data_IF_421755822358
#
_entry.id   IF_421755822358
#
_cell.length_a   1.000
_cell.length_b   1.000
_cell.length_c   1.000
_cell.angle_alpha   90.00
_cell.angle_beta   90.00
_cell.angle_gamma   90.00
#
_symmetry.space_group_name_H-M   'P 1'
#
loop_
_entity.id
_entity.type
_entity.pdbx_description
1 polymer ?
#
# COMPACT_ATOMS: atom_id res chain seq x y z
N UNK A 1 -9.52 25.95 -5.77
CA UNK A 1 -8.47 24.87 -5.18
C UNK A 1 -9.58 24.16 -3.83
N UNK A 2 -9.25 24.89 -2.75
CA UNK A 2 -9.54 23.78 -1.24
C UNK A 2 -10.85 23.09 -1.66
N UNK A 3 -12.04 23.68 -1.84
CA UNK A 3 -13.13 22.91 -2.06
C UNK A 3 -13.48 21.62 -3.27
N UNK A 4 -12.41 21.86 -4.18
CA UNK A 4 -12.42 20.92 -5.44
C UNK A 4 -11.53 20.04 -4.83
N UNK A 5 -10.43 20.14 -3.22
CA UNK A 5 -9.74 19.35 -3.12
C UNK A 5 -10.42 18.44 -2.09
N UNK A 6 -11.20 18.75 -1.29
CA UNK A 6 -11.77 18.43 -0.61
C UNK A 6 -13.08 17.45 -1.22
N UNK A 7 -13.68 17.59 -2.18
CA UNK A 7 -14.66 16.88 -2.99
C UNK A 7 -13.93 15.56 -3.40
N UNK A 8 -12.44 15.53 -3.57
CA UNK A 8 -12.18 14.69 -4.00
C UNK A 8 -11.12 13.68 -2.94
N UNK A 9 -10.99 14.42 -2.31
CA UNK A 9 -10.28 13.79 -0.80
C UNK A 9 -11.02 12.61 -0.18
N UNK A 10 -12.22 13.46 0.20
CA UNK A 10 -12.94 12.32 1.21
C UNK A 10 -13.32 10.82 0.30
N UNK A 11 -14.08 10.79 -1.02
CA UNK A 11 -14.01 9.47 -1.70
C UNK A 11 -12.10 8.89 -1.65
N UNK A 12 -11.63 9.62 -1.96
CA UNK A 12 -9.88 8.94 -2.03
C UNK A 12 -9.66 8.24 -0.70
N UNK A 13 -10.18 8.63 0.46
CA UNK A 13 -9.86 8.11 1.23
C UNK A 13 -10.71 6.85 1.77
N UNK A 14 -11.50 7.49 1.33
CA UNK A 14 -13.05 5.86 1.71
C UNK A 14 -12.53 5.27 1.20
N UNK A 15 -12.13 5.27 0.09
CA UNK A 15 -11.60 3.81 -1.21
C UNK A 15 -10.61 3.68 -0.32
N UNK A 16 -9.23 4.30 0.28
CA UNK A 16 -8.50 3.71 0.51
C UNK A 16 -8.17 3.02 1.63
N UNK A 17 -9.40 3.10 2.88
CA UNK A 17 -9.65 2.48 3.61
C UNK A 17 -10.07 1.45 3.32
N UNK A 18 -10.88 1.04 2.37
CA UNK A 18 -11.86 0.12 2.11
C UNK A 18 -11.10 -0.84 1.00
N UNK A 19 -9.42 -0.17 0.51
CA UNK A 19 -8.90 -0.60 -0.26
C UNK A 19 -8.09 -1.49 0.88
N UNK A 20 -7.24 -0.83 1.38
CA UNK A 20 -6.20 -1.34 2.57
C UNK A 20 -6.72 -2.78 3.39
N UNK A 21 -8.13 -2.45 3.76
CA UNK A 21 -8.96 -3.49 4.35
C UNK A 21 -8.90 -4.62 3.70
N UNK A 22 -9.12 -4.88 2.30
CA UNK A 22 -9.31 -5.70 1.23
C UNK A 22 -8.32 -6.65 1.02
N UNK A 23 -7.61 -5.58 0.63
CA UNK A 23 -5.75 -5.92 0.69
C UNK A 23 -5.27 -6.64 1.99
N UNK A 24 -5.37 -6.52 2.84
CA UNK A 24 -5.18 -7.11 4.51
C UNK A 24 -5.70 -8.78 4.13
N UNK A 25 -6.89 -8.58 3.65
CA UNK A 25 -7.89 -9.84 3.91
C UNK A 25 -7.33 -10.38 2.69
N UNK A 26 -7.33 -10.21 1.70
CA UNK A 26 -6.42 -10.97 0.84
C UNK A 26 -4.96 -11.44 1.34
N UNK A 27 -4.14 -10.93 1.72
CA UNK A 27 -2.36 -10.90 2.52
C UNK A 27 -2.71 -12.04 3.71
N UNK A 28 -4.05 -12.76 4.29
CA UNK A 28 -3.97 -12.75 5.42
C UNK A 28 -4.86 -14.67 4.86
N UNK A 29 -5.40 -14.71 4.08
CA UNK A 29 -5.33 -15.87 3.11
C UNK A 29 -4.79 -16.16 2.47
N UNK A 30 -3.57 -15.89 2.05
CA UNK A 30 -2.41 -16.34 1.32
C UNK A 30 -1.64 -16.89 2.49
N UNK A 31 -1.61 -16.58 3.76
CA UNK A 31 -0.62 -17.01 4.93
C UNK A 31 -1.01 -18.83 4.53
N UNK A 32 -2.41 -18.87 4.60
CA UNK A 32 -3.20 -20.61 4.96
C UNK A 32 -3.38 -20.97 3.47
N UNK A 33 -2.67 -20.71 2.61
CA UNK A 33 -2.85 -21.33 1.29
C UNK A 33 -3.74 -21.74 0.95
N UNK A 34 -4.60 -20.95 1.54
CA UNK A 34 -6.99 -20.77 1.23
C UNK A 34 -6.81 -20.32 0.26
N UNK A 35 -6.04 -19.61 -0.67
CA UNK A 35 -6.57 -18.65 -1.65
C UNK A 35 -5.70 -17.82 -2.51
N UNK A 36 -4.66 -18.97 -2.95
CA UNK A 36 -3.30 -18.72 -4.09
C UNK A 36 -3.80 -18.78 -5.73
N UNK A 37 -4.75 -18.66 -6.31
CA UNK A 37 -4.71 -18.83 -7.21
C UNK A 37 -4.17 -16.73 -8.01
N UNK A 38 -3.49 -17.03 -9.46
CA UNK A 38 -2.89 -15.38 -9.56
C UNK A 38 -4.08 -14.36 -9.85
N UNK A 39 -4.98 -14.78 -10.23
CA UNK A 39 -6.41 -13.98 -10.42
C UNK A 39 -7.03 -13.43 -9.50
N UNK A 40 -6.37 -13.22 -8.23
CA UNK A 40 -7.20 -13.11 -7.04
C UNK A 40 -7.38 -11.56 -7.23
N UNK A 41 -6.16 -10.71 -6.97
CA UNK A 41 -5.49 -9.57 -6.89
C UNK A 41 -6.22 -8.83 -8.19
N UNK A 42 -7.41 -8.03 -8.32
CA UNK A 42 -8.30 -7.46 -8.81
C UNK A 42 -7.65 -6.14 -9.38
N UNK A 43 -7.25 -6.26 -10.74
CA UNK A 43 -6.35 -5.20 -11.44
C UNK A 43 -7.04 -3.82 -10.94
N UNK A 44 -8.09 -3.32 -10.73
CA UNK A 44 -8.73 -1.94 -10.03
C UNK A 44 -8.19 -2.07 -9.24
N UNK A 45 -7.68 -2.65 -8.40
CA UNK A 45 -7.31 -2.15 -6.67
C UNK A 45 -5.60 -1.53 -7.39
N UNK A 46 -4.90 -2.35 -8.53
CA UNK A 46 -3.63 -1.28 -8.65
C UNK A 46 -4.25 0.54 -9.22
N UNK A 47 -5.08 0.02 -10.39
CA UNK A 47 -5.57 1.34 -10.57
C UNK A 47 -6.02 2.57 -9.54
N UNK A 48 -6.46 1.77 -8.78
CA UNK A 48 -7.47 2.79 -7.56
C UNK A 48 -6.09 3.29 -6.63
N UNK A 49 -4.97 2.54 -6.39
CA UNK A 49 -3.92 2.77 -5.67
C UNK A 49 -2.88 4.19 -6.57
N UNK A 50 -3.15 3.73 -7.19
CA UNK A 50 -2.89 5.57 -8.00
C UNK A 50 -3.22 6.37 -7.98
N UNK A 51 -4.65 6.05 -8.24
CA UNK A 51 -5.96 7.24 -7.79
C UNK A 51 -5.40 7.83 -6.30
N UNK A 52 -5.42 7.36 -5.45
CA UNK A 52 -4.71 7.47 -3.99
C UNK A 52 -3.85 8.40 -4.03
N UNK A 53 -2.51 7.86 -4.64
CA UNK A 53 -1.38 8.27 -4.53
C UNK A 53 -1.33 9.93 -5.37
N UNK A 54 -2.33 9.59 -6.14
CA UNK A 54 -2.41 11.17 -6.83
C UNK A 54 -3.11 12.19 -6.09
N UNK A 55 -3.78 11.82 -5.57
CA UNK A 55 -4.72 12.60 -4.32
C UNK A 55 -3.50 12.79 -3.37
N UNK A 56 -3.16 11.67 -2.26
CA UNK A 56 -2.13 11.99 -1.51
C UNK A 56 -1.20 13.36 -1.81
N UNK A 57 -0.24 13.04 -2.83
CA UNK A 57 0.57 13.32 -3.31
C UNK A 57 -0.04 15.06 -3.14
N UNK A 58 -0.89 15.34 -3.95
CA UNK A 58 -1.82 16.62 -4.02
C UNK A 58 -1.90 17.42 -3.02
N UNK A 59 -2.36 16.15 -1.78
CA UNK A 59 -2.40 17.10 -0.52
C UNK A 59 -1.26 17.43 -0.15
N UNK A 60 -0.39 16.66 0.35
CA UNK A 60 0.76 16.96 0.72
C UNK A 60 1.44 17.80 0.27
N UNK A 61 1.84 17.92 -0.96
CA UNK A 61 2.20 19.34 -1.74
C UNK A 61 1.21 20.31 -1.22
N UNK A 62 0.22 20.62 -0.99
CA UNK A 62 -0.77 21.78 -0.79
C UNK A 62 -0.25 22.37 1.07
N UNK A 63 -0.40 21.12 2.08
CA UNK A 63 0.35 21.52 3.12
C UNK A 63 1.28 21.87 3.16
N UNK A 64 2.37 21.25 2.31
CA UNK A 64 3.82 21.83 2.63
C UNK A 64 4.11 23.29 2.22
N UNK A 65 3.39 23.86 1.39
CA UNK A 65 2.69 25.24 0.79
C UNK A 65 2.37 25.77 2.15
N UNK A 66 1.42 25.43 2.91
CA UNK A 66 0.87 26.52 3.75
C UNK A 66 1.62 26.09 5.36
N UNK A 67 2.73 25.39 5.61
CA UNK A 67 3.68 25.16 6.37
C UNK A 67 5.26 25.54 6.02
N UNK A 68 5.33 26.90 5.70
CA UNK A 68 6.54 27.24 5.13
C UNK A 68 6.70 28.03 6.23
N UNK A 69 8.50 27.90 7.14
CA UNK A 69 8.79 28.38 7.89
C UNK A 69 10.07 28.69 7.21
N UNK A 70 10.44 29.88 7.57
CA UNK A 70 11.78 30.50 7.04
C UNK A 70 13.17 29.73 8.06
N UNK A 71 14.05 29.58 7.91
CA UNK A 71 15.22 29.03 8.95
C UNK A 71 14.64 28.41 9.84
N UNK A 72 14.08 26.99 9.71
CA UNK A 72 13.66 25.95 11.07
C UNK A 72 14.56 25.41 11.37
N UNK A 73 14.95 25.17 12.76
CA UNK A 73 15.76 24.12 13.41
C UNK A 73 15.35 22.68 12.87
N UNK A 74 16.31 21.58 13.50
CA UNK A 74 16.12 20.07 13.40
C UNK A 74 14.12 19.77 14.11
N UNK A 75 14.15 20.03 15.16
CA UNK A 75 12.71 19.77 15.68
C UNK A 75 11.57 20.30 15.18
N UNK A 76 11.68 21.58 14.38
CA UNK A 76 10.58 22.19 13.71
C UNK A 76 10.72 21.45 12.43
N UNK A 77 11.27 21.50 11.72
CA UNK A 77 11.48 20.36 10.30
C UNK A 77 11.04 18.91 10.49
N UNK A 78 11.14 18.51 11.62
CA UNK A 78 10.83 17.13 12.01
C UNK A 78 8.97 17.54 11.82
N UNK A 79 8.97 18.60 13.08
CA UNK A 79 7.10 18.76 13.00
C UNK A 79 6.58 19.32 11.84
N UNK A 80 6.88 19.94 10.95
CA UNK A 80 6.53 20.30 9.72
C UNK A 80 6.71 19.19 8.81
N UNK A 81 7.44 18.05 8.89
CA UNK A 81 7.47 17.02 8.03
C UNK A 81 6.08 16.27 7.75
N UNK A 82 6.05 15.89 9.86
CA UNK A 82 5.22 15.18 10.30
C UNK A 82 3.52 15.75 9.85
N UNK A 83 3.63 16.71 10.24
CA UNK A 83 2.44 17.66 9.78
C UNK A 83 1.68 17.80 8.19
N UNK A 84 2.70 17.81 7.11
CA UNK A 84 2.57 17.91 6.20
C UNK A 84 2.50 16.35 5.72
N UNK A 85 2.58 15.56 6.22
CA UNK A 85 2.28 14.03 5.76
C UNK A 85 1.07 13.64 6.08
N UNK A 86 0.87 13.53 7.76
CA UNK A 86 -0.50 13.16 8.25
C UNK A 86 -0.93 14.38 9.22
N UNK A 87 -0.93 15.44 8.61
CA UNK A 87 -2.00 16.30 8.53
C UNK A 87 -2.55 16.44 10.33
N UNK A 88 -3.23 16.00 10.68
CA UNK A 88 -4.40 15.83 11.97
C UNK A 88 -4.85 14.54 12.06
N UNK A 89 -4.32 13.49 11.42
CA UNK A 89 -4.79 12.27 11.35
C UNK A 89 -4.88 11.71 12.67
N UNK A 90 -5.71 10.88 13.02
CA UNK A 90 -5.94 9.80 14.28
C UNK A 90 -4.26 9.10 14.61
N UNK A 91 -4.14 9.27 15.96
CA UNK A 91 -2.78 8.32 15.99
C UNK A 91 -2.95 6.92 15.48
N UNK A 92 -4.21 6.48 16.02
CA UNK A 92 -4.48 5.15 15.34
C UNK A 92 -3.66 4.71 13.51
N UNK A 93 -4.32 5.83 13.04
CA UNK A 93 -4.58 5.98 11.75
C UNK A 93 -3.06 5.82 10.94
N UNK A 94 -2.37 6.77 11.97
CA UNK A 94 -0.78 6.62 11.73
C UNK A 94 0.16 5.70 11.56
N UNK A 95 -0.23 5.16 13.54
CA UNK A 95 0.39 3.39 13.63
C UNK A 95 0.26 3.21 12.53
N UNK A 96 -1.07 2.57 11.94
CA UNK A 96 -1.56 1.88 10.89
C UNK A 96 -0.66 2.20 9.64
N UNK A 97 -0.43 3.25 9.06
CA UNK A 97 0.12 3.67 7.88
C UNK A 97 1.73 3.62 8.13
N UNK A 98 2.25 3.52 9.67
CA UNK A 98 3.48 3.20 9.54
C UNK A 98 3.77 1.52 9.85
N UNK A 99 3.01 1.20 10.65
CA UNK A 99 2.97 -0.44 10.60
C UNK A 99 2.85 -1.11 9.03
N UNK A 100 2.03 -0.62 8.24
CA UNK A 100 2.09 -1.24 6.69
C UNK A 100 3.09 -0.49 5.78
N UNK A 101 3.93 0.45 6.04
CA UNK A 101 4.96 0.70 5.61
C UNK A 101 6.48 0.07 5.73
N UNK A 102 6.38 -0.23 7.18
CA UNK A 102 7.70 -0.53 7.42
C UNK A 102 7.26 -2.35 6.92
N UNK A 103 6.18 -3.09 6.93
CA UNK A 103 5.71 -4.02 6.63
C UNK A 103 6.27 -4.56 5.48
N UNK A 104 5.63 -3.63 4.68
CA UNK A 104 5.69 -3.60 2.88
C UNK A 104 7.47 -3.37 2.79
N UNK A 105 8.27 -2.76 3.08
CA UNK A 105 9.59 -2.80 2.69
C UNK A 105 10.33 -3.70 3.46
N UNK A 106 9.92 -4.79 4.77
CA UNK A 106 10.55 -5.41 5.51
C UNK A 106 10.44 -6.21 4.48
N UNK A 107 9.19 -7.34 3.89
CA UNK A 107 8.69 -8.16 2.94
C UNK A 107 9.47 -7.91 2.20
N UNK A 108 9.70 -6.79 0.87
CA UNK A 108 10.36 -6.28 -0.09
C UNK A 108 11.76 -6.39 -0.12
N UNK A 109 12.31 -6.64 1.22
CA UNK A 109 13.88 -6.67 1.12
C UNK A 109 13.90 -8.35 1.05
N UNK A 110 13.11 -9.12 2.45
CA UNK A 110 13.43 -10.42 2.84
C UNK A 110 13.01 -11.04 1.27
N UNK A 111 12.02 -10.79 0.85
CA UNK A 111 11.62 -12.20 -0.82
C UNK A 111 12.27 -11.20 -1.83
N UNK A 112 13.41 -11.44 -2.23
CA UNK A 112 13.57 -11.70 -3.70
C UNK A 112 13.20 -12.83 -5.04
N UNK A 113 12.34 -12.93 -5.51
CA UNK A 113 12.16 -14.07 -5.99
C UNK A 113 13.04 -14.07 -7.80
N UNK A 114 13.81 -15.33 -7.62
CA UNK A 114 14.59 -15.38 -8.73
C UNK A 114 13.63 -16.26 -9.97
N UNK A 115 12.28 -15.90 -10.44
CA UNK A 115 11.76 -16.09 -11.06
C UNK A 115 10.09 -16.12 -10.51
N UNK A 116 9.08 -15.95 -11.59
CA UNK A 116 7.57 -16.42 -11.61
C UNK A 116 6.52 -18.10 -11.78
N UNK A 117 5.92 -18.21 -10.85
CA UNK A 117 5.19 -19.39 -11.27
C UNK A 117 4.98 -19.04 -12.57
N UNK A 118 4.41 -20.46 -13.24
CA UNK A 118 4.14 -20.85 -14.50
C UNK A 118 3.70 -22.15 -14.34
N UNK A 119 2.78 -22.52 -15.78
CA UNK A 119 2.72 -23.94 -16.49
C UNK A 119 2.76 -24.09 -17.64
N UNK A 120 4.41 -24.34 -18.16
CA UNK A 120 4.54 -24.87 -19.38
C UNK A 120 4.75 -25.94 -20.03
N UNK A 121 3.95 -26.35 -21.03
CA UNK A 121 3.70 -27.72 -21.31
C UNK A 121 3.65 -28.95 -20.59
N UNK A 122 2.43 -28.66 -19.83
CA UNK A 122 1.49 -28.85 -18.62
C UNK A 122 2.41 -29.57 -17.44
N UNK A 123 3.44 -28.64 -17.56
CA UNK A 123 4.35 -28.86 -16.24
C UNK A 123 4.30 -27.46 -15.10
N UNK A 124 4.29 -27.45 -14.03
CA UNK A 124 4.20 -26.40 -13.03
C UNK A 124 6.03 -26.11 -12.70
N UNK A 125 6.28 -24.55 -13.51
CA UNK A 125 7.46 -24.47 -13.39
C UNK A 125 7.87 -23.34 -12.47
N UNK A 126 8.76 -23.05 -11.73
CA UNK A 126 9.70 -21.54 -11.50
C UNK A 126 10.45 -20.62 -13.00
N UNK A 127 10.17 -20.12 -13.74
CA UNK A 127 10.36 -19.51 -14.93
C UNK A 127 10.90 -18.19 -14.98
N UNK A 128 11.58 -17.64 -15.49
CA UNK A 128 12.41 -16.44 -15.66
C UNK A 128 12.42 -15.33 -17.15
N UNK A 129 11.48 -15.01 -17.79
CA UNK A 129 11.17 -14.36 -18.90
C UNK A 129 11.33 -15.58 -19.65
N UNK A 130 10.69 -16.85 -19.08
CA UNK A 130 10.22 -17.59 -20.20
C UNK A 130 11.24 -18.76 -20.39
N UNK A 131 12.17 -18.36 -19.67
CA UNK A 131 13.08 -19.40 -19.24
C UNK A 131 13.17 -20.57 -17.54
N UNK A 132 13.19 -21.76 -18.23
CA UNK A 132 12.90 -22.60 -17.24
C UNK A 132 13.88 -22.97 -16.23
N UNK A 133 13.63 -22.17 -14.84
CA UNK A 133 14.91 -21.95 -13.95
C UNK A 133 14.85 -23.50 -13.40
N UNK A 134 13.35 -24.13 -12.89
CA UNK A 134 13.28 -25.61 -12.06
C UNK A 134 12.15 -25.89 -11.85
N UNK A 135 11.24 -27.21 -12.23
CA UNK A 135 10.42 -28.08 -12.12
C UNK A 135 9.60 -27.88 -11.11
N UNK A 136 8.50 -27.78 -10.23
CA UNK A 136 8.22 -27.69 -9.14
C UNK A 136 6.91 -28.88 -8.49
N UNK A 137 6.86 -29.36 -7.88
CA UNK A 137 5.88 -30.17 -6.77
C UNK A 137 4.57 -29.29 -6.94
N UNK A 138 3.57 -29.73 -7.13
CA UNK A 138 2.54 -28.94 -6.26
C UNK A 138 2.72 -28.20 -5.26
N UNK A 139 2.88 -28.58 -4.10
CA UNK A 139 3.30 -27.63 -3.01
C UNK A 139 4.31 -26.90 -3.08
N UNK A 140 5.66 -26.93 -3.73
CA UNK A 140 6.46 -25.77 -4.24
C UNK A 140 5.04 -24.66 -5.11
N UNK A 141 4.95 -25.39 -6.01
CA UNK A 141 3.95 -24.33 -6.80
C UNK A 141 2.89 -23.33 -6.00
N UNK A 142 2.32 -24.30 -4.84
CA UNK A 142 1.62 -23.22 -4.25
C UNK A 142 2.15 -22.49 -3.34
N UNK A 143 3.53 -22.73 -3.08
CA UNK A 143 4.14 -22.11 -1.83
C UNK A 143 4.69 -20.78 -2.53
N UNK A 144 5.00 -21.15 -3.63
CA UNK A 144 5.78 -19.57 -4.86
C UNK A 144 4.32 -18.64 -5.09
N UNK A 145 3.18 -19.23 -5.29
CA UNK A 145 2.30 -18.45 -5.72
C UNK A 145 1.51 -17.72 -4.63
N UNK A 146 1.68 -18.48 -3.17
CA UNK A 146 1.27 -17.65 -1.75
C UNK A 146 2.00 -16.54 -1.75
N UNK A 147 3.45 -16.57 -1.65
CA UNK A 147 4.76 -15.87 -1.89
C UNK A 147 4.76 -14.68 -2.24
N UNK A 148 4.26 -14.94 -3.50
CA UNK A 148 4.27 -13.86 -4.23
C UNK A 148 2.85 -13.19 -4.25
N UNK A 149 1.84 -13.28 -3.93
CA UNK A 149 0.37 -12.72 -3.58
C UNK A 149 1.11 -12.13 -1.98
N UNK A 150 1.52 -12.50 -1.10
CA UNK A 150 1.74 -12.01 0.20
C UNK A 150 3.27 -10.60 -0.25
N UNK A 151 3.98 -11.05 -1.15
CA UNK A 151 5.01 -9.58 -1.51
C UNK A 151 4.05 -8.66 -1.76
N UNK A 152 3.14 -8.97 -3.05
CA UNK A 152 2.17 -7.99 -3.89
C UNK A 152 1.43 -7.25 -2.74
N UNK A 153 0.56 -7.68 -2.35
CA UNK A 153 -0.02 -7.37 -1.22
C UNK A 153 0.61 -6.49 -0.11
N UNK A 154 1.65 -7.09 0.44
CA UNK A 154 2.62 -6.55 1.45
C UNK A 154 2.97 -4.94 0.64
N UNK A 155 3.14 -4.65 -0.13
CA UNK A 155 3.44 -3.60 -1.23
C UNK A 155 2.08 -2.91 -1.39
N UNK A 156 1.14 -3.60 -1.90
CA UNK A 156 -0.27 -2.57 -1.74
C UNK A 156 -0.25 -1.92 -0.25
N UNK A 157 -0.39 -2.60 0.66
CA UNK A 157 -0.88 -2.07 1.83
C UNK A 157 0.10 -0.85 2.28
N UNK A 158 1.24 -1.00 2.02
CA UNK A 158 2.28 -0.23 2.21
C UNK A 158 1.50 1.04 1.48
N UNK A 159 1.23 1.11 -0.15
CA UNK A 159 0.74 2.18 -0.62
C UNK A 159 -0.52 3.07 0.14
N UNK A 160 -1.59 1.37 0.17
CA UNK A 160 -2.79 2.37 0.78
C UNK A 160 -3.10 2.61 1.86
N UNK A 161 -2.00 2.42 2.50
CA UNK A 161 -1.98 2.68 4.45
C UNK A 161 -1.23 3.94 4.49
N UNK A 162 -0.19 3.82 3.65
CA UNK A 162 0.33 5.63 3.80
C UNK A 162 -0.51 6.54 2.95
N UNK A 163 -1.03 5.91 1.61
CA UNK A 163 -1.53 7.50 1.05
C UNK A 163 -3.30 7.51 2.26
N UNK A 164 -3.88 6.63 2.43
CA UNK A 164 -5.03 6.76 3.53
C UNK A 164 -4.50 7.45 4.78
N UNK A 165 -3.56 7.40 5.48
CA UNK A 165 -3.43 8.26 6.00
C UNK A 165 -2.38 9.78 5.87
N UNK A 166 -2.40 9.80 5.14
CA UNK A 166 -2.15 11.54 4.03
C UNK A 166 -3.42 12.06 3.84
N UNK A 167 -4.10 11.37 3.40
CA UNK A 167 -5.39 11.58 2.79
C UNK A 167 -6.58 11.87 3.79
N UNK A 168 -6.42 11.21 5.16
CA UNK A 168 -7.46 10.93 6.38
C UNK A 168 -7.58 12.41 6.98
N UNK A 169 -8.78 12.79 7.14
CA UNK A 169 -9.92 14.53 6.90
C UNK A 169 -9.45 15.09 8.35
N UNK A 170 -9.17 16.39 8.54
CA UNK A 170 -9.01 16.80 9.53
C UNK A 170 -10.46 16.58 10.26
N UNK A 171 -10.83 15.61 11.24
CA UNK A 171 -11.70 15.51 12.29
C UNK A 171 -12.13 16.85 12.83
N UNK A 172 -12.94 17.65 12.30
CA UNK A 172 -13.37 19.26 12.53
C UNK A 172 -13.58 18.61 14.22
N UNK A 173 -12.79 19.33 15.27
CA UNK A 173 -13.87 19.43 16.73
C UNK A 173 -14.92 19.50 16.46
N UNK A 174 -15.88 18.62 16.54
CA UNK A 174 -17.26 18.96 17.01
C UNK A 174 -17.04 19.51 18.49
N UNK A 175 -17.33 21.19 18.05
CA UNK A 175 -17.33 22.04 19.33
C UNK A 175 -18.84 21.48 20.00
N UNK A 176 -18.71 20.72 21.40
CA UNK A 176 -19.55 21.11 22.25
C UNK A 176 -19.71 21.82 22.89
#
# INVERSE_FOLDING_TARGET
MKKILDIVRIPATILGGLGLIYIIYIHLNAIDYADVSGDKIPGYLTTGLFAIWATAIGVGVMRQKELKVENPDFGTKLKIFYKSLFGEAPTLVIIISVATFLYGNYYGWTYNFEGITGIIDGKMVLHNHGQIIKELTEAEFLQYEAEHIRLTTSNSMMFYGVGTGILFPRLKKIES
#
